data_IF_073836355281
#
_entry.id   IF_073836355281
#
_cell.length_a   1.000
_cell.length_b   1.000
_cell.length_c   1.000
_cell.angle_alpha   90.00
_cell.angle_beta   90.00
_cell.angle_gamma   90.00
#
_symmetry.space_group_name_H-M   'P 1'
#
loop_
_entity.id
_entity.type
_entity.pdbx_description
1 polymer ?
#
# COMPACT_ATOMS: atom_id res chain seq x y z
N UNK A 1 -8.43 7.24 -32.83
CA UNK A 1 -8.76 5.73 -32.65
C UNK A 1 -7.79 5.58 -31.33
N UNK A 2 -8.42 4.78 -30.44
CA UNK A 2 -7.49 4.34 -28.54
C UNK A 2 -6.74 3.36 -29.40
N UNK A 3 -5.55 3.46 -28.67
CA UNK A 3 -4.28 2.45 -28.66
C UNK A 3 -4.12 2.00 -27.53
N UNK A 4 -4.19 0.70 -26.89
CA UNK A 4 -3.52 0.09 -25.32
C UNK A 4 -2.73 -0.39 -25.96
N UNK A 5 -1.65 -0.39 -25.14
CA UNK A 5 -0.61 -1.27 -25.25
C UNK A 5 0.50 -1.51 -23.82
N UNK A 6 0.89 -2.82 -23.43
CA UNK A 6 1.18 -2.94 -22.50
C UNK A 6 3.19 -2.06 -22.60
N UNK A 7 3.62 -1.76 -21.05
CA UNK A 7 5.31 -1.93 -21.08
C UNK A 7 5.70 -2.66 -19.88
N UNK A 8 7.11 -3.65 -20.04
CA UNK A 8 7.82 -4.39 -19.28
C UNK A 8 8.52 -3.49 -18.24
N UNK A 9 8.41 -2.36 -18.14
CA UNK A 9 8.83 -2.01 -17.08
C UNK A 9 8.27 0.01 -16.97
N UNK A 10 8.72 0.34 -15.60
CA UNK A 10 8.11 1.81 -15.64
C UNK A 10 9.02 2.69 -16.39
N UNK A 11 10.75 2.52 -16.52
CA UNK A 11 11.77 2.89 -17.05
C UNK A 11 11.21 3.02 -18.82
N UNK A 12 10.15 2.11 -19.20
CA UNK A 12 10.09 2.97 -20.55
C UNK A 12 9.13 3.89 -20.80
N UNK A 13 8.50 4.72 -19.95
CA UNK A 13 7.99 5.89 -19.92
C UNK A 13 8.43 6.85 -18.81
N UNK A 14 8.74 8.35 -19.80
CA UNK A 14 9.07 9.19 -18.77
C UNK A 14 8.78 9.78 -17.25
N UNK A 15 8.99 10.18 -16.65
CA UNK A 15 8.16 10.59 -15.04
C UNK A 15 7.42 11.48 -15.50
N UNK A 16 7.95 12.88 -16.63
CA UNK A 16 7.02 13.45 -16.66
C UNK A 16 5.72 13.32 -16.93
N UNK A 17 5.55 12.19 -18.43
CA UNK A 17 4.39 11.83 -19.37
C UNK A 17 3.62 11.26 -18.09
N UNK A 18 4.13 9.82 -17.44
CA UNK A 18 3.66 9.46 -16.06
C UNK A 18 3.04 10.24 -15.23
N UNK A 19 3.46 11.25 -14.42
CA UNK A 19 3.16 11.91 -13.04
C UNK A 19 2.06 13.47 -14.14
N UNK A 20 2.73 13.55 -15.36
CA UNK A 20 1.23 14.55 -15.71
C UNK A 20 -0.23 14.00 -15.35
N UNK A 21 -0.34 12.34 -15.69
CA UNK A 21 -1.99 12.06 -16.31
C UNK A 21 -2.07 11.54 -14.90
N UNK A 22 -1.33 11.02 -13.77
CA UNK A 22 -1.68 10.71 -11.93
C UNK A 22 -1.47 11.74 -11.12
N UNK A 23 -0.97 13.06 -11.25
CA UNK A 23 -0.96 14.00 -10.62
C UNK A 23 -0.01 13.47 -9.71
N UNK A 24 0.27 14.51 -8.12
CA UNK A 24 1.21 14.80 -7.18
C UNK A 24 0.33 13.95 -5.91
N UNK A 25 -0.73 13.89 -5.51
CA UNK A 25 -1.54 14.15 -4.20
C UNK A 25 -1.43 12.44 -3.90
N UNK A 26 -1.55 11.17 -5.01
CA UNK A 26 -1.52 10.20 -4.55
C UNK A 26 0.60 9.65 -4.31
N UNK A 27 0.82 9.15 -3.06
CA UNK A 27 2.54 9.33 -3.65
C UNK A 27 2.56 7.80 -4.58
N UNK A 28 1.68 6.67 -4.14
CA UNK A 28 2.16 5.44 -4.64
C UNK A 28 1.82 5.18 -6.05
N UNK A 29 1.23 6.04 -6.62
CA UNK A 29 1.41 5.96 -7.87
C UNK A 29 2.65 6.86 -8.82
N UNK A 30 2.71 7.68 -8.21
CA UNK A 30 4.33 8.10 -8.42
C UNK A 30 5.26 7.40 -9.26
N UNK A 31 5.67 8.04 -11.13
CA UNK A 31 7.18 7.20 -11.30
C UNK A 31 8.00 6.88 -10.43
N UNK A 32 8.31 8.05 -9.65
CA UNK A 32 9.77 7.46 -8.65
C UNK A 32 9.31 6.40 -7.90
N UNK A 33 8.31 5.94 -7.39
CA UNK A 33 7.60 5.17 -6.16
C UNK A 33 7.64 4.28 -6.97
N UNK A 34 7.14 3.88 -8.37
CA UNK A 34 7.07 2.24 -8.74
C UNK A 34 8.35 2.04 -9.26
N UNK A 35 9.37 3.62 -9.79
CA UNK A 35 10.94 3.04 -10.76
C UNK A 35 11.73 2.18 -9.44
N UNK A 36 11.10 2.87 -8.02
CA UNK A 36 12.48 2.55 -6.77
C UNK A 36 12.18 1.10 -6.59
N UNK A 37 10.90 0.13 -7.06
CA UNK A 37 10.20 -0.48 -6.45
C UNK A 37 10.68 -1.50 -7.96
N UNK A 38 10.72 -1.28 -9.08
CA UNK A 38 11.22 -2.00 -10.08
C UNK A 38 13.03 -1.91 -9.87
N UNK A 39 13.58 -0.71 -9.76
CA UNK A 39 14.94 -0.84 -10.38
C UNK A 39 15.80 -1.04 -8.94
N UNK A 40 15.31 -1.56 -7.68
CA UNK A 40 15.43 -2.21 -6.66
C UNK A 40 15.76 -3.62 -6.82
N UNK A 41 14.80 -4.30 -8.13
CA UNK A 41 14.02 -5.69 -7.75
C UNK A 41 13.20 -6.25 -6.45
N UNK A 42 12.47 -5.16 -5.56
CA UNK A 42 11.77 -5.55 -4.54
C UNK A 42 10.48 -5.56 -5.55
N UNK A 43 10.18 -5.23 -7.13
CA UNK A 43 9.29 -5.93 -7.63
C UNK A 43 10.11 -6.65 -9.26
N UNK A 44 9.95 -7.89 -9.21
CA UNK A 44 10.89 -8.68 -9.78
C UNK A 44 9.63 -10.00 -10.49
N UNK A 45 10.35 -10.32 -11.43
CA UNK A 45 9.68 -11.87 -12.14
C UNK A 45 10.19 -13.04 -10.75
N UNK A 46 11.31 -12.57 -10.56
CA UNK A 46 11.78 -13.43 -9.04
C UNK A 46 10.97 -13.33 -7.39
N UNK A 47 10.47 -12.27 -7.79
CA UNK A 47 9.83 -12.31 -6.32
C UNK A 47 8.08 -12.43 -6.48
N UNK A 48 7.73 -12.88 -8.09
CA UNK A 48 6.42 -13.08 -8.85
C UNK A 48 5.64 -11.85 -9.02
N UNK A 49 6.58 -10.85 -9.35
CA UNK A 49 5.64 -9.55 -9.59
C UNK A 49 6.69 -9.08 -11.19
N UNK A 50 5.69 -9.45 -12.02
CA UNK A 50 6.16 -9.08 -13.45
C UNK A 50 5.56 -7.70 -14.09
N UNK A 51 6.37 -6.84 -14.06
CA UNK A 51 5.48 -5.40 -14.60
C UNK A 51 5.21 -5.84 -15.92
N UNK A 52 3.40 -4.70 -16.29
CA UNK A 52 3.12 -5.00 -17.39
C UNK A 52 2.08 -3.64 -17.47
N UNK A 53 2.51 -2.41 -17.21
CA UNK A 53 1.36 -1.35 -17.21
C UNK A 53 1.41 -1.49 -18.54
N UNK A 54 0.05 -0.25 -18.60
CA UNK A 54 -0.85 -0.51 -19.24
C UNK A 54 -0.68 1.28 -19.60
N UNK A 55 -0.44 1.28 -21.03
CA UNK A 55 -0.56 3.19 -21.81
C UNK A 55 -1.78 3.38 -22.78
N UNK A 56 -2.74 4.25 -22.90
CA UNK A 56 -3.41 4.57 -23.44
C UNK A 56 -3.54 5.91 -24.64
N UNK A 57 -3.30 5.67 -25.66
CA UNK A 57 -3.36 6.91 -26.69
C UNK A 57 -4.32 6.85 -27.59
N UNK A 58 -4.53 8.24 -27.86
CA UNK A 58 -5.92 9.23 -28.53
C UNK A 58 -4.68 9.29 -29.36
N UNK A 59 -4.68 9.17 -30.59
CA UNK A 59 -3.84 9.38 -31.83
C UNK A 59 -2.32 9.40 -31.47
N UNK A 60 -1.20 10.68 -30.96
CA UNK A 60 -0.66 10.35 -30.83
C UNK A 60 -0.28 11.02 -29.62
N UNK A 61 -1.42 11.17 -28.42
CA UNK A 61 -1.56 11.90 -27.23
C UNK A 61 -1.30 10.38 -26.20
N UNK A 62 -0.63 10.75 -25.23
CA UNK A 62 -1.20 9.77 -24.50
C UNK A 62 -1.85 10.41 -23.14
N UNK A 63 -3.07 9.55 -22.82
CA UNK A 63 -4.49 9.67 -22.26
C UNK A 63 -4.69 9.14 -21.35
N UNK A 64 -4.19 7.82 -20.54
CA UNK A 64 -4.43 7.36 -19.67
C UNK A 64 -3.29 6.64 -19.38
N UNK A 65 -2.72 5.84 -18.32
CA UNK A 65 -2.02 4.88 -17.44
C UNK A 65 -2.24 4.12 -17.10
N UNK A 66 -2.30 2.82 -16.30
CA UNK A 66 -2.48 2.01 -14.73
C UNK A 66 -1.33 0.88 -14.59
N UNK A 67 -0.99 1.07 -13.55
CA UNK A 67 -0.04 -0.09 -13.21
C UNK A 67 -0.25 -1.08 -13.17
N UNK A 68 -0.30 -2.03 -13.71
CA UNK A 68 -0.25 -3.56 -14.11
C UNK A 68 0.47 -4.41 -13.99
N UNK A 69 0.51 -5.63 -13.12
CA UNK A 69 1.78 -6.62 -12.94
C UNK A 69 1.06 -8.05 -13.47
N UNK A 70 1.96 -9.05 -13.82
CA UNK A 70 1.59 -10.55 -13.66
C UNK A 70 2.22 -10.68 -12.41
N UNK A 71 1.39 -11.69 -11.94
CA UNK A 71 1.61 -12.24 -10.45
C UNK A 71 1.65 -13.75 -10.32
N UNK A 72 2.75 -14.38 -10.06
CA UNK A 72 2.56 -15.50 -9.59
C UNK A 72 2.24 -16.60 -8.67
N UNK A 73 1.89 -15.81 -7.66
CA UNK A 73 0.80 -15.97 -5.72
C UNK A 73 0.82 -14.42 -5.63
N UNK A 74 0.07 -14.35 -4.42
CA UNK A 74 -0.60 -13.64 -3.79
C UNK A 74 0.60 -12.94 -2.29
N UNK A 75 1.78 -13.39 -2.28
CA UNK A 75 2.57 -12.49 -1.45
C UNK A 75 2.64 -10.98 -2.09
N UNK A 76 2.60 -9.89 -0.97
CA UNK A 76 2.94 -8.52 -0.76
C UNK A 76 1.64 -7.77 -1.72
N UNK A 77 0.80 -8.71 -1.98
CA UNK A 77 -0.59 -8.23 -2.35
C UNK A 77 -1.59 -7.49 -1.21
N UNK A 78 -1.02 -8.01 -0.23
CA UNK A 78 -2.06 -7.78 1.21
C UNK A 78 -3.47 -8.14 0.94
N UNK A 79 -4.05 -9.04 -0.23
CA UNK A 79 -5.26 -9.80 -0.12
C UNK A 79 -4.34 -11.65 -0.36
N UNK A 80 -5.20 -11.71 0.20
CA UNK A 80 -4.60 -13.42 0.08
C UNK A 80 -5.77 -14.51 -0.64
N UNK A 81 -5.55 -15.16 -1.74
CA UNK A 81 -5.98 -15.59 -3.12
C UNK A 81 -5.84 -17.21 -2.30
N UNK A 82 -5.64 -17.30 -1.22
CA UNK A 82 -5.35 -19.19 -1.06
C UNK A 82 -6.57 -20.32 -0.54
N UNK A 83 -7.92 -19.44 -1.14
CA UNK A 83 -9.30 -20.02 -1.24
C UNK A 83 -9.14 -20.06 -2.72
N UNK A 84 -9.25 -19.55 -3.63
CA UNK A 84 -9.37 -19.31 -5.04
C UNK A 84 -8.55 -19.89 -5.34
N UNK A 85 -6.68 -20.30 -4.93
CA UNK A 85 -5.94 -21.20 -5.66
C UNK A 85 -6.26 -22.65 -5.13
N UNK A 86 -6.55 -22.70 -4.21
CA UNK A 86 -6.79 -24.03 -3.81
C UNK A 86 -8.25 -24.99 -4.25
N UNK A 87 -9.11 -23.41 -4.68
CA UNK A 87 -9.91 -24.06 -5.70
C UNK A 87 -10.41 -24.71 -6.51
N UNK A 88 -9.23 -23.51 -7.39
CA UNK A 88 -8.89 -24.20 -8.66
C UNK A 88 -8.45 -25.21 -8.43
N UNK A 89 -7.14 -25.26 -7.88
CA UNK A 89 -6.31 -26.56 -7.75
C UNK A 89 -7.02 -28.13 -7.20
N UNK A 90 -8.10 -27.82 -7.13
CA UNK A 90 -8.69 -29.03 -6.64
C UNK A 90 -9.64 -29.41 -8.06
N UNK A 91 -9.20 -28.67 -8.95
CA UNK A 91 -10.53 -28.99 -10.58
C UNK A 91 -9.05 -28.99 -11.44
N UNK A 92 -8.01 -29.36 -10.99
CA UNK A 92 -6.93 -29.29 -11.75
C UNK A 92 -6.54 -28.75 -12.45
N UNK A 93 -6.96 -27.22 -12.31
CA UNK A 93 -6.39 -25.46 -12.79
C UNK A 93 -5.82 -25.12 -12.54
N UNK A 94 -4.63 -24.37 -13.30
CA UNK A 94 -3.81 -23.40 -12.93
C UNK A 94 -4.01 -21.86 -12.32
N UNK A 95 -4.29 -21.97 -11.17
CA UNK A 95 -4.94 -20.15 -10.71
C UNK A 95 -3.82 -19.04 -10.94
N UNK A 96 -2.43 -19.58 -10.93
CA UNK A 96 -1.61 -18.52 -11.28
C UNK A 96 -1.01 -18.88 -12.78
N UNK A 97 -0.51 -17.88 -13.51
CA UNK A 97 -0.39 -16.67 -13.27
C UNK A 97 -1.72 -15.80 -13.46
N UNK A 98 -1.59 -14.78 -12.76
CA UNK A 98 -3.28 -13.72 -12.98
C UNK A 98 -2.41 -12.39 -13.49
N UNK A 99 -3.54 -11.23 -14.32
CA UNK A 99 -3.23 -10.22 -13.89
C UNK A 99 -3.42 -9.92 -12.80
N UNK A 100 -2.86 -8.29 -12.16
CA UNK A 100 -3.08 -7.45 -11.60
C UNK A 100 -2.76 -6.14 -11.41
N UNK A 101 -4.00 -5.10 -10.83
CA UNK A 101 -3.92 -3.71 -10.93
C UNK A 101 -3.65 -3.43 -9.40
N UNK A 102 -1.99 -2.77 -8.69
CA UNK A 102 -2.35 -2.43 -7.31
C UNK A 102 -0.89 -1.71 -7.22
N UNK A 103 -0.65 -1.73 -5.97
CA UNK A 103 0.46 -0.85 -5.91
C UNK A 103 1.12 -2.05 -5.08
N UNK A 104 2.15 -2.43 -5.41
CA UNK A 104 3.04 -3.27 -4.76
C UNK A 104 3.52 -2.80 -3.21
N UNK A 105 2.96 -4.10 -2.51
CA UNK A 105 3.70 -3.89 -1.32
C UNK A 105 2.79 -2.69 -0.65
N UNK A 106 1.73 -2.13 -0.67
CA UNK A 106 1.19 -1.38 -1.02
C UNK A 106 -0.75 -1.27 0.05
N UNK A 107 -0.87 -1.55 0.27
CA UNK A 107 -2.20 -1.98 0.91
C UNK A 107 -3.16 -0.62 1.44
N UNK A 108 -3.14 0.61 0.47
CA UNK A 108 -3.96 2.20 0.34
C UNK A 108 -4.53 1.91 -0.52
N UNK A 109 -5.83 2.36 -0.38
CA UNK A 109 -6.89 2.94 -1.44
C UNK A 109 -6.56 4.26 -2.20
N UNK A 110 -6.44 3.65 -3.42
CA UNK A 110 -6.53 5.01 -4.49
C UNK A 110 -6.59 4.91 -5.32
N UNK A 111 -6.19 5.60 -6.96
CA UNK A 111 -6.99 6.08 -8.05
C UNK A 111 -6.91 4.84 -8.97
N UNK A 112 -5.57 3.96 -8.88
CA UNK A 112 -4.91 3.01 -9.58
C UNK A 112 -5.19 3.17 -11.46
N UNK A 113 -5.56 4.38 -11.77
CA UNK A 113 -5.55 4.88 -13.25
C UNK A 113 -5.16 6.18 -12.62
N UNK A 114 -4.08 6.64 -13.65
CA UNK A 114 -3.91 8.21 -14.13
C UNK A 114 -4.23 7.88 -15.14
N UNK A 115 -5.35 9.40 -15.08
CA UNK A 115 -5.82 10.06 -16.80
C UNK A 115 -6.75 11.16 -16.58
N UNK A 116 -6.87 12.47 -17.09
CA UNK A 116 -7.41 13.42 -17.47
C UNK A 116 -9.09 13.33 -17.97
N UNK A 117 -9.27 12.45 -18.14
CA UNK A 117 -10.31 12.03 -19.29
C UNK A 117 -11.76 11.08 -17.89
N UNK A 118 -12.95 11.40 -18.24
CA UNK A 118 -13.49 10.37 -17.16
C UNK A 118 -13.60 9.11 -17.06
N UNK A 119 -13.24 8.50 -16.18
CA UNK A 119 -12.63 7.15 -16.27
C UNK A 119 -13.74 6.13 -16.79
N UNK A 120 -15.54 6.48 -16.87
CA UNK A 120 -16.38 6.06 -17.61
C UNK A 120 -15.92 5.98 -19.19
N UNK A 121 -15.39 6.56 -19.60
CA UNK A 121 -14.78 6.51 -21.09
C UNK A 121 -13.20 5.62 -21.13
N UNK A 122 -12.49 5.65 -20.41
CA UNK A 122 -10.81 4.60 -19.97
C UNK A 122 -11.05 3.18 -19.51
N UNK A 123 -11.92 3.21 -18.62
CA UNK A 123 -11.92 1.81 -18.10
C UNK A 123 -12.50 0.56 -18.78
N UNK A 124 -13.32 0.78 -19.73
CA UNK A 124 -14.04 -0.06 -20.62
C UNK A 124 -12.90 -0.27 -22.17
N UNK A 125 -12.61 0.44 -22.34
CA UNK A 125 -10.83 0.31 -22.81
C UNK A 125 -9.54 -0.67 -22.71
N UNK A 126 -9.65 -0.01 -21.46
CA UNK A 126 -8.65 -0.92 -21.01
C UNK A 126 -9.18 -2.21 -20.09
N UNK A 127 -10.02 -2.62 -19.81
CA UNK A 127 -11.00 -4.09 -19.75
C UNK A 127 -10.72 -4.54 -20.89
N UNK A 128 -10.83 -4.37 -22.08
CA UNK A 128 -11.06 -4.71 -23.63
C UNK A 128 -9.38 -5.83 -23.88
N UNK A 129 -8.45 -4.60 -23.44
CA UNK A 129 -6.84 -4.70 -23.56
C UNK A 129 -6.62 -5.81 -22.67
N UNK A 130 -6.74 -5.67 -21.19
CA UNK A 130 -6.57 -6.57 -20.47
C UNK A 130 -6.80 -8.06 -20.42
N UNK A 131 -8.50 -8.12 -21.27
CA UNK A 131 -8.79 -9.38 -21.10
C UNK A 131 -7.84 -9.73 -22.66
N UNK A 132 -7.61 -9.43 -23.52
CA UNK A 132 -6.87 -9.57 -24.67
C UNK A 132 -5.27 -10.24 -23.87
N UNK A 133 -5.10 -9.24 -23.53
CA UNK A 133 -3.83 -9.84 -22.39
C UNK A 133 -3.65 -10.99 -21.75
N UNK A 134 -4.76 -11.36 -20.92
CA UNK A 134 -5.19 -12.72 -20.23
C UNK A 134 -4.79 -13.64 -21.16
N UNK A 135 -5.77 -13.41 -22.70
CA UNK A 135 -5.39 -14.42 -23.54
C UNK A 135 -4.56 -14.47 -23.42
N UNK A 136 -3.44 -13.31 -24.23
CA UNK A 136 -1.67 -14.29 -24.35
C UNK A 136 -0.87 -14.24 -23.56
N UNK A 137 -1.13 -14.29 -22.07
CA UNK A 137 -0.43 -14.66 -21.28
C UNK A 137 -1.01 -16.06 -20.58
N UNK A 138 -1.87 -16.45 -21.01
CA UNK A 138 -2.75 -17.75 -20.38
C UNK A 138 -3.03 -17.43 -19.19
N UNK A 139 -3.38 -16.13 -18.31
CA UNK A 139 -3.69 -15.71 -17.22
C UNK A 139 -5.31 -16.42 -16.68
N UNK A 140 -5.15 -16.64 -15.39
CA UNK A 140 -6.76 -17.29 -15.13
C UNK A 140 -7.62 -15.84 -14.84
N UNK A 141 -7.61 -15.06 -14.62
CA UNK A 141 -8.22 -13.43 -14.94
C UNK A 141 -7.06 -12.25 -14.70
N UNK A 142 -8.13 -11.32 -13.78
CA UNK A 142 -7.62 -9.90 -13.67
C UNK A 142 -8.11 -9.36 -12.56
N UNK A 143 -7.55 -9.06 -11.27
CA UNK A 143 -7.77 -8.27 -10.23
C UNK A 143 -7.46 -7.10 -9.91
N UNK A 144 -8.64 -6.02 -10.23
CA UNK A 144 -7.97 -4.65 -9.33
C UNK A 144 -8.06 -4.49 -7.77
N UNK A 145 -7.10 -4.43 -7.07
CA UNK A 145 -7.01 -4.01 -5.84
C UNK A 145 -6.91 -2.43 -5.19
N UNK A 146 -7.50 -2.20 -4.15
CA UNK A 146 -7.62 -1.27 -2.94
C UNK A 146 -8.04 -0.29 -4.13
N UNK A 147 -8.87 -0.23 -4.96
CA UNK A 147 -9.30 1.32 -6.18
C UNK A 147 -10.28 1.63 -5.09
N UNK A 148 -10.36 3.32 -5.65
CA UNK A 148 -11.88 4.16 -5.38
C UNK A 148 -12.71 3.46 -5.88
N UNK A 149 -13.94 4.42 -4.77
CA UNK A 149 -15.14 3.91 -5.09
C UNK A 149 -15.91 4.01 -6.39
N UNK A 150 -15.23 5.00 -6.88
CA UNK A 150 -15.69 5.45 -8.09
C UNK A 150 -15.09 4.26 -9.30
N UNK A 151 -14.32 3.98 -9.33
CA UNK A 151 -13.45 2.97 -10.15
C UNK A 151 -13.99 1.51 -10.16
N UNK A 152 -14.63 1.29 -8.74
CA UNK A 152 -15.58 0.13 -7.86
C UNK A 152 -16.40 -0.03 -9.38
N UNK A 153 -17.55 1.10 -8.60
CA UNK A 153 -18.46 1.11 -9.33
C UNK A 153 -18.69 1.00 -11.15
N UNK A 154 -17.63 1.91 -11.44
CA UNK A 154 -17.41 1.85 -13.13
C UNK A 154 -17.21 0.29 -13.31
N UNK A 155 -16.09 -0.26 -12.76
CA UNK A 155 -15.80 -1.86 -12.89
C UNK A 155 -17.12 -2.41 -12.92
N UNK A 156 -18.40 -2.84 -11.53
CA UNK A 156 -18.97 -3.34 -12.32
C UNK A 156 -20.21 -3.41 -12.76
N UNK A 157 -20.35 -2.08 -13.52
CA UNK A 157 -21.07 -1.76 -14.42
C UNK A 157 -20.74 -1.91 -16.16
N UNK A 158 -19.78 -2.52 -15.84
CA UNK A 158 -18.92 -3.65 -17.26
C UNK A 158 -18.72 -4.76 -16.57
N UNK A 159 -19.50 -5.38 -15.46
CA UNK A 159 -19.91 -6.66 -15.19
C UNK A 159 -18.38 -7.73 -14.52
N UNK A 160 -17.67 -6.73 -13.60
CA UNK A 160 -16.69 -7.19 -12.99
C UNK A 160 -17.30 -7.64 -11.54
N UNK A 161 -17.02 -8.46 -10.90
CA UNK A 161 -17.10 -9.05 -9.49
C UNK A 161 -16.67 -8.59 -8.33
N UNK A 162 -17.59 -8.21 -7.47
CA UNK A 162 -16.40 -7.78 -5.64
C UNK A 162 -16.20 -8.08 -5.33
N UNK A 163 -15.08 -8.40 -4.40
CA UNK A 163 -14.56 -9.22 -3.41
C UNK A 163 -14.76 -7.97 -2.13
N UNK A 164 -15.39 -8.45 -1.05
CA UNK A 164 -15.28 -7.29 -0.11
C UNK A 164 -14.63 -7.74 0.76
N UNK A 165 -13.75 -6.63 1.62
CA UNK A 165 -12.95 -6.80 2.67
C UNK A 165 -12.89 -5.86 3.42
N UNK A 166 -12.21 -6.03 4.56
CA UNK A 166 -12.26 -5.35 5.88
C UNK A 166 -11.36 -4.81 5.86
N UNK A 167 -11.04 -3.01 6.13
CA UNK A 167 -9.75 -2.43 6.55
C UNK A 167 -10.14 -1.54 7.60
N UNK A 168 -9.15 -1.05 8.38
CA UNK A 168 -9.43 -0.40 9.73
C UNK A 168 -8.68 0.98 9.18
N UNK A 169 -9.10 2.08 8.90
CA UNK A 169 -8.85 3.36 8.80
C UNK A 169 -9.05 4.12 9.77
N UNK A 170 -8.11 5.01 10.51
CA UNK A 170 -8.01 6.19 10.90
C UNK A 170 -8.20 7.29 10.50
N UNK A 171 -9.03 8.35 10.74
CA UNK A 171 -8.69 9.55 10.23
C UNK A 171 -8.98 10.50 10.75
N UNK A 172 -8.35 11.72 10.54
CA UNK A 172 -8.53 12.97 11.72
C UNK A 172 -9.50 13.75 11.06
N UNK A 173 -10.01 13.64 12.27
CA UNK A 173 -11.45 14.59 12.42
C UNK A 173 -11.31 15.95 12.88
N UNK A 174 -10.20 16.68 12.17
CA UNK A 174 -9.90 17.71 12.84
C UNK A 174 -9.35 18.13 14.21
N UNK A 175 -9.08 17.32 15.19
CA UNK A 175 -8.45 17.10 16.14
C UNK A 175 -6.98 18.26 16.51
N UNK A 176 -7.62 19.09 17.08
CA UNK A 176 -6.90 20.49 17.37
C UNK A 176 -5.75 19.97 18.32
N UNK A 177 -5.93 18.83 19.26
CA UNK A 177 -4.35 18.18 19.98
C UNK A 177 -5.02 16.56 20.42
N UNK A 178 -4.00 16.59 21.39
CA UNK A 178 -3.89 14.37 21.73
C UNK A 178 -5.47 14.21 22.53
N UNK A 179 -6.12 15.47 23.61
CA UNK A 179 -6.99 15.87 24.61
C UNK A 179 -8.43 16.27 24.14
N UNK A 180 -8.22 16.31 22.66
CA UNK A 180 -9.25 16.68 21.88
C UNK A 180 -9.78 15.32 20.84
N UNK A 181 -8.37 14.19 20.97
CA UNK A 181 -8.95 13.11 20.13
C UNK A 181 -9.18 11.80 21.15
N UNK A 182 -8.96 12.38 22.10
CA UNK A 182 -9.64 11.44 23.53
C UNK A 182 -10.76 11.73 23.78
N UNK A 183 -11.08 12.74 23.87
CA UNK A 183 -12.37 13.22 24.21
C UNK A 183 -13.60 12.41 23.59
N UNK A 184 -13.05 12.05 22.01
CA UNK A 184 -14.61 11.20 21.49
C UNK A 184 -14.18 9.50 21.57
N UNK A 185 -13.37 9.41 22.60
CA UNK A 185 -13.37 7.86 23.58
C UNK A 185 -14.06 7.15 24.08
N UNK A 186 -14.41 6.21 24.72
CA UNK A 186 -14.97 5.78 25.72
C UNK A 186 -13.67 5.92 26.88
N UNK A 187 -14.46 6.36 28.18
CA UNK A 187 -13.75 6.26 29.55
C UNK A 187 -13.10 5.26 29.44
N UNK A 188 -13.29 3.83 28.85
CA UNK A 188 -12.03 2.91 29.50
C UNK A 188 -10.82 2.87 28.13
N UNK A 189 -11.66 3.20 27.01
CA UNK A 189 -10.38 3.69 26.24
C UNK A 189 -9.68 4.70 26.42
N UNK A 190 -10.14 6.14 26.30
CA UNK A 190 -9.43 6.60 26.83
C UNK A 190 -8.13 6.71 28.38
N UNK A 191 -9.08 6.32 29.20
CA UNK A 191 -7.92 5.82 30.71
C UNK A 191 -6.43 4.75 30.02
N UNK A 192 -7.06 3.55 29.47
CA UNK A 192 -6.11 2.76 28.45
C UNK A 192 -4.92 3.39 27.85
N UNK A 193 -5.11 4.31 26.85
CA UNK A 193 -4.13 5.10 26.03
C UNK A 193 -3.29 6.25 26.95
N UNK A 194 -3.93 6.72 27.76
CA UNK A 194 -3.27 8.04 28.85
C UNK A 194 -2.18 6.90 29.91
N UNK A 195 -2.51 5.97 30.14
CA UNK A 195 -1.66 4.95 30.97
C UNK A 195 -0.84 4.40 29.88
N UNK A 196 -0.82 4.02 29.16
CA UNK A 196 0.00 3.17 28.00
C UNK A 196 1.00 4.38 27.34
N UNK A 197 0.48 5.95 27.53
CA UNK A 197 1.25 7.39 27.17
C UNK A 197 2.47 7.51 28.71
N UNK A 198 2.04 7.24 29.49
CA UNK A 198 2.43 7.32 30.61
C UNK A 198 3.36 6.35 31.11
N UNK A 199 3.42 5.42 30.79
CA UNK A 199 4.35 4.30 30.42
C UNK A 199 5.58 4.79 29.58
N UNK A 200 5.30 4.99 28.36
CA UNK A 200 6.87 5.51 27.71
C UNK A 200 7.22 6.73 28.19
N UNK A 201 6.76 8.07 29.22
CA UNK A 201 6.87 9.35 29.59
C UNK A 201 7.93 8.85 30.68
N UNK A 202 7.98 8.00 31.51
CA UNK A 202 8.66 7.29 32.48
C UNK A 202 9.72 6.06 31.61
N UNK A 203 9.80 5.95 30.44
CA UNK A 203 11.05 5.52 29.45
C UNK A 203 11.86 6.78 29.64
N UNK A 204 12.63 7.65 29.25
CA UNK A 204 13.73 8.23 29.14
C UNK A 204 13.23 8.34 27.27
N UNK A 205 12.57 8.24 27.36
CA UNK A 205 12.42 8.37 25.66
C UNK A 205 11.64 9.11 25.11
N UNK A 206 12.43 9.80 23.73
CA UNK A 206 11.74 11.36 22.73
C UNK A 206 11.77 10.96 21.65
N UNK A 207 10.62 10.23 21.25
CA UNK A 207 10.12 10.21 19.64
C UNK A 207 9.99 11.82 19.09
N UNK A 208 10.71 11.34 17.74
CA UNK A 208 10.16 12.18 17.03
C UNK A 208 10.17 11.81 15.14
N UNK A 209 9.36 12.22 14.76
CA UNK A 209 9.25 12.15 13.33
C UNK A 209 10.58 12.88 12.44
N UNK A 210 11.02 12.23 11.39
CA UNK A 210 12.06 12.84 10.40
C UNK A 210 11.10 12.99 9.24
N UNK A 211 11.72 13.88 8.21
CA UNK A 211 10.42 13.65 7.51
C UNK A 211 11.68 14.13 6.36
N UNK A 212 11.21 13.53 4.91
CA UNK A 212 12.14 13.86 3.80
C UNK A 212 13.57 13.51 4.24
N UNK A 213 14.21 15.07 3.84
CA UNK A 213 15.78 15.09 4.15
C UNK A 213 16.29 15.06 5.65
N UNK A 214 15.40 15.14 6.42
CA UNK A 214 16.28 14.91 7.82
C UNK A 214 16.60 13.25 8.21
N UNK A 215 15.87 12.25 7.17
CA UNK A 215 16.25 10.36 6.94
C UNK A 215 17.14 10.51 6.49
N UNK A 216 18.69 10.75 7.39
CA UNK A 216 20.13 10.36 7.01
C UNK A 216 19.89 8.70 6.69
N UNK A 217 21.00 8.63 5.97
CA UNK A 217 21.73 6.99 5.88
C UNK A 217 21.74 6.07 7.22
N UNK A 218 21.87 7.10 8.50
CA UNK A 218 22.15 5.93 9.30
C UNK A 218 20.20 5.86 10.16
N UNK A 219 19.42 6.56 10.04
CA UNK A 219 18.06 6.25 10.46
C UNK A 219 17.43 5.29 9.42
N UNK A 220 17.97 5.39 8.16
CA UNK A 220 17.45 4.62 6.99
C UNK A 220 17.97 3.01 7.35
N UNK A 221 19.58 2.89 7.74
CA UNK A 221 19.71 1.91 8.24
C UNK A 221 18.90 1.03 9.15
N UNK A 222 18.64 1.83 10.84
CA UNK A 222 17.81 1.53 11.38
C UNK A 222 16.68 1.24 11.37
N UNK A 223 16.03 1.99 10.36
CA UNK A 223 14.79 1.42 9.71
C UNK A 223 14.64 0.44 9.56
N UNK A 224 15.52 -0.10 8.36
CA UNK A 224 15.43 -1.62 7.53
C UNK A 224 16.16 -2.71 8.53
N UNK A 225 16.70 -2.24 9.26
CA UNK A 225 16.76 -3.23 10.59
C UNK A 225 16.19 -3.65 11.51
N UNK A 226 14.68 -2.84 11.87
CA UNK A 226 13.50 -3.31 12.74
C UNK A 226 12.08 -3.97 11.43
N UNK A 227 12.44 -3.27 10.05
CA UNK A 227 11.81 -3.72 9.45
C UNK A 227 12.16 -5.36 8.92
N UNK A 228 13.44 -5.82 8.62
CA UNK A 228 13.39 -7.10 8.90
C UNK A 228 12.88 -7.91 10.06
N UNK A 229 13.44 -7.34 10.98
CA UNK A 229 13.23 -8.23 12.51
C UNK A 229 11.74 -8.47 12.09
N UNK A 230 11.24 -7.18 12.12
CA UNK A 230 9.32 -7.19 12.14
C UNK A 230 8.67 -8.55 11.66
N UNK A 231 9.16 -8.81 10.02
CA UNK A 231 8.71 -9.74 9.44
C UNK A 231 9.52 -11.49 10.11
N UNK A 232 11.07 -11.44 10.15
CA UNK A 232 11.50 -12.33 10.74
C UNK A 232 10.80 -12.76 12.04
N UNK A 233 10.30 -12.44 12.82
CA UNK A 233 9.27 -12.71 13.96
C UNK A 233 7.83 -13.43 13.56
N UNK A 234 7.57 -13.22 12.48
CA UNK A 234 6.69 -13.76 11.36
C UNK A 234 6.70 -15.44 10.84
N UNK A 235 8.35 -15.75 10.68
CA UNK A 235 8.83 -16.59 10.00
C UNK A 235 9.37 -15.95 8.61
N UNK A 236 9.01 -15.10 8.19
CA UNK A 236 9.19 -13.77 6.62
C UNK A 236 10.12 -13.02 6.26
N UNK A 237 10.60 -12.83 5.41
CA UNK A 237 11.92 -12.15 5.18
C UNK A 237 10.33 -11.26 4.80
N UNK A 238 11.65 -9.24 4.59
CA UNK A 238 10.49 -8.56 4.30
C UNK A 238 10.29 -8.28 2.94
N UNK A 239 9.81 -7.42 2.17
CA UNK A 239 9.30 -6.83 0.67
C UNK A 239 10.45 -6.41 0.33
N UNK A 240 10.44 -5.15 1.05
CA UNK A 240 11.26 -4.17 0.38
C UNK A 240 12.54 -4.25 0.89
N UNK A 241 13.80 -4.31 -0.05
CA UNK A 241 14.81 -4.46 0.36
C UNK A 241 15.39 -2.93 0.63
N UNK A 242 17.32 -3.10 1.06
CA UNK A 242 17.80 -1.52 1.25
C UNK A 242 17.92 -0.91 -0.09
N UNK A 243 18.30 -1.96 -1.28
CA UNK A 243 18.00 -0.71 -2.47
C UNK A 243 16.73 0.24 -2.65
N UNK A 244 15.62 -0.09 -2.59
CA UNK A 244 14.54 0.47 -2.82
C UNK A 244 14.29 1.83 -1.90
N UNK A 245 14.51 1.53 -0.50
CA UNK A 245 14.78 2.29 0.76
C UNK A 245 15.91 3.79 0.23
N UNK A 246 16.89 3.25 -0.07
CA UNK A 246 18.51 3.95 -0.53
C UNK A 246 17.34 4.79 -1.76
N UNK A 247 16.71 4.19 -2.73
CA UNK A 247 16.59 4.99 -4.01
C UNK A 247 14.88 5.69 -3.68
N UNK A 248 14.11 5.47 -2.74
CA UNK A 248 13.30 6.60 -2.08
C UNK A 248 13.47 7.33 -1.81
N UNK A 249 14.40 7.27 -0.56
CA UNK A 249 14.90 8.64 -0.14
C UNK A 249 15.89 9.62 -0.92
N UNK A 250 16.60 9.05 -1.57
CA UNK A 250 17.32 9.91 -2.83
C UNK A 250 16.13 10.84 -4.12
N UNK A 251 15.41 10.05 -4.62
CA UNK A 251 13.96 10.66 -5.50
C UNK A 251 13.34 10.95 -4.94
N UNK A 252 12.70 10.72 -4.40
CA UNK A 252 11.29 11.28 -3.86
C UNK A 252 11.55 11.22 -2.05
N UNK A 253 12.30 12.03 -1.13
CA UNK A 253 12.27 12.62 -0.29
C UNK A 253 11.11 12.99 0.74
N UNK A 254 10.27 13.81 0.15
CA UNK A 254 9.19 14.48 0.38
C UNK A 254 8.17 14.16 0.77
N UNK A 255 8.07 13.20 0.36
CA UNK A 255 6.61 12.16 0.83
C UNK A 255 7.32 11.62 1.91
N UNK A 256 8.66 11.00 2.31
CA UNK A 256 8.68 10.35 3.14
C UNK A 256 8.77 10.56 5.32
N UNK A 257 8.27 9.95 5.86
CA UNK A 257 8.58 10.16 7.13
C UNK A 257 8.66 8.79 7.86
N UNK A 258 9.76 8.68 8.98
CA UNK A 258 10.04 7.76 9.61
C UNK A 258 10.10 8.42 11.13
N UNK A 259 9.29 7.55 11.69
CA UNK A 259 9.04 7.88 12.90
C UNK A 259 10.30 6.97 13.91
N UNK A 260 11.13 8.04 15.08
CA UNK A 260 12.38 7.13 15.36
C UNK A 260 12.50 7.91 16.99
N UNK A 261 12.51 6.61 17.74
CA UNK A 261 12.64 6.93 19.38
C UNK A 261 14.12 7.10 19.95
N UNK A 262 14.51 7.94 20.36
CA UNK A 262 15.99 7.75 21.05
C UNK A 262 16.19 8.14 22.54
N UNK A 263 17.04 6.95 23.13
CA UNK A 263 16.75 7.47 24.59
C UNK A 263 17.70 9.35 24.97
N UNK A 264 16.61 9.54 25.64
CA UNK A 264 17.34 11.53 26.42
C UNK A 264 18.57 11.27 27.43
N UNK A 265 19.78 11.20 26.51
CA UNK A 265 21.09 11.24 27.39
C UNK A 265 20.73 11.98 28.58
N UNK A 266 21.24 12.10 29.46
CA UNK A 266 22.12 12.77 30.51
C UNK A 266 23.63 13.24 29.95
N UNK A 267 23.75 14.60 29.72
CA UNK A 267 25.10 15.00 29.05
C UNK A 267 25.95 13.89 29.03
N UNK A 268 27.40 13.38 28.11
CA UNK A 268 28.08 12.82 28.13
C UNK A 268 28.02 11.55 28.03
N UNK A 269 27.63 10.78 26.65
CA UNK A 269 27.95 9.74 26.44
C UNK A 269 27.91 9.27 25.03
N UNK A 270 28.44 8.52 24.20
CA UNK A 270 28.31 8.49 22.54
C UNK A 270 26.66 6.75 22.57
N UNK A 271 26.06 7.72 21.64
CA UNK A 271 24.67 7.50 20.74
C UNK A 271 24.49 5.54 21.27
N UNK A 272 23.70 5.35 21.79
CA UNK A 272 22.75 3.75 21.75
C UNK A 272 21.28 3.66 21.92
N UNK A 273 20.92 2.58 21.45
CA UNK A 273 19.57 2.42 21.24
C UNK A 273 18.41 3.18 20.25
N UNK A 274 18.01 2.52 19.36
CA UNK A 274 16.91 2.73 18.70
C UNK A 274 15.77 2.15 18.64
N UNK A 275 14.39 2.18 18.89
CA UNK A 275 13.49 1.19 18.76
C UNK A 275 12.25 1.72 18.22
N UNK A 276 12.28 1.41 16.32
CA UNK A 276 11.12 1.94 15.82
C UNK A 276 10.01 1.16 16.24
N UNK A 277 8.88 2.07 16.75
CA UNK A 277 7.75 1.19 16.43
C UNK A 277 7.32 1.33 15.20
N UNK A 278 5.87 0.51 15.16
CA UNK A 278 5.73 0.04 13.81
C UNK A 278 4.70 1.45 12.85
N UNK A 279 5.78 1.51 11.67
CA UNK A 279 5.41 2.09 10.60
C UNK A 279 4.00 2.36 10.38
N UNK A 280 3.42 3.49 10.33
CA UNK A 280 1.82 3.80 9.89
C UNK A 280 1.40 4.10 8.56
N UNK A 281 0.83 3.48 7.90
CA UNK A 281 0.47 3.88 6.87
C UNK A 281 -0.52 5.02 6.96
N UNK A 282 -0.28 6.19 6.95
CA UNK A 282 -0.90 7.06 6.75
C UNK A 282 -1.54 7.61 4.94
N UNK A 283 -2.91 6.88 5.20
CA UNK A 283 -3.29 7.45 4.02
C UNK A 283 -4.36 8.49 3.53
N UNK A 284 -4.05 9.63 4.56
CA UNK A 284 -4.86 10.85 4.70
C UNK A 284 -3.51 11.83 4.80
N UNK A 285 -4.26 12.73 3.30
CA UNK A 285 -3.98 13.75 2.99
C UNK A 285 -4.50 15.15 4.57
N UNK A 286 -3.34 15.84 4.71
CA UNK A 286 -3.37 16.87 5.53
C UNK A 286 -2.24 17.33 5.71
N UNK A 287 -1.84 18.54 4.93
CA UNK A 287 -0.55 19.55 5.69
C UNK A 287 -1.64 19.81 6.75
N UNK A 288 -1.13 19.24 8.00
CA UNK A 288 -1.37 20.75 9.15
C UNK A 288 -0.20 19.88 10.22
N UNK A 289 0.20 20.92 11.00
CA UNK A 289 1.24 20.74 12.24
C UNK A 289 0.84 20.03 13.69
N UNK A 290 1.36 18.52 13.45
CA UNK A 290 1.65 17.88 14.84
C UNK A 290 0.48 17.69 15.47
N UNK A 291 0.35 16.37 15.64
CA UNK A 291 0.53 15.61 16.81
C UNK A 291 0.31 14.01 17.18
N UNK A 292 1.03 13.14 17.31
CA UNK A 292 1.36 11.86 17.32
C UNK A 292 0.46 11.38 18.17
N UNK A 293 -0.42 10.30 16.89
CA UNK A 293 -1.25 9.57 18.25
C UNK A 293 -0.66 7.71 18.28
N UNK A 294 -0.03 8.18 19.72
CA UNK A 294 0.47 6.74 20.26
C UNK A 294 -0.63 5.73 20.19
N UNK A 295 -0.61 4.52 19.31
CA UNK A 295 -1.29 3.61 19.36
C UNK A 295 -0.63 2.54 20.42
N UNK A 296 -2.52 1.98 21.21
CA UNK A 296 -2.23 1.85 22.04
C UNK A 296 -2.05 -0.35 21.96
N UNK A 297 -0.96 -0.33 22.84
CA UNK A 297 -0.95 -2.16 23.17
C UNK A 297 0.42 -2.53 24.14
N UNK A 298 1.18 -2.60 24.89
CA UNK A 298 2.66 -3.27 25.40
C UNK A 298 2.49 -4.63 24.99
N UNK A 299 2.98 -5.02 23.96
CA UNK A 299 3.13 -6.46 23.98
C UNK A 299 4.36 -6.87 25.48
N UNK A 300 3.82 -7.28 26.46
CA UNK A 300 4.11 -8.38 27.29
C UNK A 300 4.03 -9.52 26.92
N UNK A 301 5.18 -10.07 26.84
CA UNK A 301 5.44 -11.65 26.83
C UNK A 301 5.20 -12.25 28.32
N UNK A 302 3.78 -12.82 27.81
CA UNK A 302 3.24 -13.64 28.85
C UNK A 302 3.50 -15.17 28.07
N UNK A 303 4.22 -15.89 28.26
CA UNK A 303 4.25 -17.40 27.75
C UNK A 303 2.92 -18.23 28.43
N UNK A 304 2.14 -18.38 27.28
CA UNK A 304 1.25 -19.45 27.94
C UNK A 304 0.02 -19.54 26.25
N UNK A 305 -0.19 -20.77 25.61
CA UNK A 305 -1.10 -21.51 24.81
C UNK A 305 -1.90 -20.15 24.19
N UNK A 306 -1.97 -21.25 22.42
CA UNK A 306 -2.82 -21.33 21.72
C UNK A 306 -3.83 -19.93 21.66
N UNK A 307 -3.82 -19.25 20.41
CA UNK A 307 -4.62 -18.88 19.74
C UNK A 307 -4.29 -18.04 18.65
N UNK A 308 -4.64 -18.72 17.61
CA UNK A 308 -4.02 -18.08 15.76
C UNK A 308 -4.61 -16.66 15.27
N UNK A 309 -4.13 -15.18 15.80
CA UNK A 309 -4.73 -14.15 15.49
C UNK A 309 -3.84 -13.44 14.31
N UNK A 310 -3.96 -13.31 12.93
CA UNK A 310 -3.64 -13.53 11.48
C UNK A 310 -3.68 -12.22 11.17
N UNK A 311 -3.05 -10.99 12.42
CA UNK A 311 -3.11 -9.62 12.14
C UNK A 311 -1.99 -9.47 11.18
N UNK A 312 -2.51 -9.00 10.29
CA UNK A 312 -1.03 -8.41 8.92
C UNK A 312 -0.89 -7.01 9.57
N UNK A 313 0.46 -7.01 9.66
CA UNK A 313 1.03 -5.44 9.73
C UNK A 313 1.79 -5.11 9.01
N UNK A 314 1.59 -3.94 7.96
CA UNK A 314 2.59 -3.62 6.96
C UNK A 314 3.38 -2.68 7.88
N UNK A 315 4.41 -2.43 7.85
CA UNK A 315 6.27 -1.81 8.14
C UNK A 315 6.38 -0.79 7.05
N UNK A 316 5.58 -0.05 6.43
CA UNK A 316 6.26 1.38 5.44
C UNK A 316 6.41 2.31 6.10
N UNK A 317 7.91 2.93 6.00
CA UNK A 317 8.30 4.69 5.68
C UNK A 317 6.89 5.11 5.22
N UNK A 318 6.13 5.70 5.98
CA UNK A 318 4.71 6.77 5.56
C UNK A 318 5.01 7.39 4.93
N UNK A 319 4.09 7.27 3.88
CA UNK A 319 4.22 8.73 2.44
C UNK A 319 3.36 9.51 3.17
N UNK A 320 3.59 10.64 2.88
CA UNK A 320 2.68 11.78 2.94
C UNK A 320 1.77 12.17 1.78
N UNK A 321 0.87 12.14 1.96
CA UNK A 321 -0.53 12.49 1.00
C UNK A 321 -1.01 14.25 1.03
N UNK A 322 -1.66 14.24 0.03
CA UNK A 322 -2.43 15.91 -0.54
C UNK A 322 -3.82 15.83 -1.15
N UNK A 323 -4.71 15.50 0.22
CA UNK A 323 -5.87 16.65 -0.58
C UNK A 323 -7.08 16.72 0.36
N UNK A 324 -8.30 17.56 0.07
CA UNK A 324 -9.58 17.93 0.70
C UNK A 324 -10.74 17.05 0.86
N UNK A 325 -11.23 16.87 1.97
CA UNK A 325 -12.49 17.48 2.44
C UNK A 325 -14.06 16.22 1.81
N UNK A 326 -14.60 15.78 3.23
CA UNK A 326 -16.08 15.50 3.25
C UNK A 326 -16.30 13.63 3.72
N UNK A 327 -16.99 13.20 4.79
CA UNK A 327 -17.49 12.60 5.92
C UNK A 327 -18.03 11.88 5.59
N UNK A 328 -17.58 10.32 6.52
CA UNK A 328 -18.07 9.82 7.60
C UNK A 328 -16.95 8.55 8.01
N UNK A 329 -17.74 8.09 9.55
CA UNK A 329 -16.94 6.94 9.78
C UNK A 329 -18.41 5.92 9.34
N UNK A 330 -18.24 4.58 8.43
CA UNK A 330 -18.89 3.85 8.41
C UNK A 330 -18.12 2.80 7.77
N UNK A 331 -17.96 1.06 8.48
CA UNK A 331 -17.32 0.44 8.00
C UNK A 331 -17.97 0.79 6.03
N UNK A 332 -16.58 1.30 5.19
CA UNK A 332 -16.33 1.02 4.24
C UNK A 332 -15.97 -0.60 3.49
N UNK A 333 -17.22 -0.82 2.75
CA UNK A 333 -17.52 -2.33 2.33
C UNK A 333 -16.37 -1.77 1.16
N UNK A 334 -14.94 -1.64 1.01
CA UNK A 334 -14.50 -1.72 -0.24
C UNK A 334 -14.25 -3.13 -0.65
N UNK A 335 -14.76 -2.74 -1.66
CA UNK A 335 -14.83 -3.68 -3.19
C UNK A 335 -13.18 -3.83 -3.40
N UNK A 336 -13.44 -5.39 -3.97
CA UNK A 336 -12.58 -5.56 -4.93
C UNK A 336 -13.01 -6.15 -6.10
N UNK A 337 -12.52 -5.75 -7.17
CA UNK A 337 -13.29 -6.11 -8.53
C UNK A 337 -12.68 -7.46 -9.17
N UNK A 338 -12.90 -8.17 -9.08
CA UNK A 338 -12.49 -9.60 -9.50
C UNK A 338 -12.79 -9.74 -11.07
N UNK A 339 -12.95 -10.36 -12.34
CA UNK A 339 -13.10 -9.94 -13.42
C UNK A 339 -13.15 -11.90 -13.81
N UNK A 340 -13.63 -11.92 -14.66
CA UNK A 340 -14.71 -12.83 -15.50
C UNK A 340 -14.20 -14.04 -15.23
N UNK A 341 -15.06 -15.58 -15.37
CA UNK A 341 -14.86 -16.84 -15.36
C UNK A 341 -14.47 -17.10 -16.60
N UNK A 342 -13.65 -17.66 -16.83
CA UNK A 342 -14.02 -18.86 -18.41
C UNK A 342 -14.89 -19.93 -18.87
N UNK A 343 -15.90 -19.54 -19.09
CA UNK A 343 -16.72 -20.32 -19.36
C UNK A 343 -16.50 -21.74 -20.02
N UNK A 344 -16.70 -22.18 -19.38
CA UNK A 344 -16.42 -23.88 -19.64
C UNK A 344 -17.39 -24.89 -18.41
N UNK A 345 -18.20 -24.59 -17.91
CA UNK A 345 -19.57 -25.28 -17.40
C UNK A 345 -20.38 -24.91 -17.43
N UNK A 346 -20.46 -26.19 -18.40
CA UNK A 346 -22.12 -26.71 -18.89
C UNK A 346 -22.95 -27.61 -18.00
N UNK A 347 -23.67 -26.54 -17.41
CA UNK A 347 -24.58 -27.94 -15.92
C UNK A 347 -24.35 -29.22 -16.05
N UNK A 348 -23.78 -29.68 -15.06
CA UNK A 348 -24.80 -31.44 -14.54
C UNK A 348 -24.63 -31.19 -12.88
#
# INVERSE_FOLDING_TARGET
MYQVRSIEGISEISAKDWNHLCGQDYPFLRHEFLHALEASSAVSPSTGWTPCHLLMNEGRQLIAVMPMYIKTHSYGEYVFDWAWADAWQRYGLPYYPKLLTAIPFTPATGPRIGTHHPLNKIVPLFIEAIQALGESFNTSGWHGLFTEPELTQIGKDQGLFTRLGTQYHWFNRQYSDFEHYLAHMTSRKRKSIRKERDKISKLNLRIRCLEGHEIDSTALNHFYQFYQITHLKRGRKGYLNRAFLNKSSKNYPNSLCCAVSKEARKSSQAPSFLKARRPYLDATGALQKRSMACTSRPAIIKESSTQYDMGCSASILGLKESTKLHAALSPLTLGHCTGWRRQGFSQR
#
